data_IF_243011125153
#
_entry.id   IF_243011125153
#
_cell.length_a   1.000
_cell.length_b   1.000
_cell.length_c   1.000
_cell.angle_alpha   90.00
_cell.angle_beta   90.00
_cell.angle_gamma   90.00
#
_symmetry.space_group_name_H-M   'P 1'
#
loop_
_entity.id
_entity.type
_entity.pdbx_description
1 polymer ?
#
# COMPACT_ATOMS: atom_id res chain seq x y z
N UNK A 1 19.62 -9.92 -17.84
CA UNK A 1 19.41 -8.59 -18.85
C UNK A 1 19.59 -7.51 -17.65
N UNK A 2 19.93 -6.51 -18.13
CA UNK A 2 20.14 -5.09 -17.29
C UNK A 2 18.77 -4.60 -17.26
N UNK A 3 18.42 -4.54 -16.37
CA UNK A 3 17.07 -3.70 -16.00
C UNK A 3 17.25 -2.33 -16.29
N UNK A 4 16.23 -2.16 -17.83
CA UNK A 4 16.82 -0.44 -17.78
C UNK A 4 15.98 0.34 -16.87
N UNK A 5 16.95 1.12 -16.31
CA UNK A 5 16.85 2.51 -15.59
C UNK A 5 15.69 3.32 -16.34
N UNK A 6 14.51 2.88 -16.03
CA UNK A 6 13.08 4.27 -16.97
C UNK A 6 13.34 4.85 -15.87
N UNK A 7 13.96 6.26 -15.59
CA UNK A 7 13.25 6.96 -14.88
C UNK A 7 11.70 7.18 -15.01
N UNK A 8 11.20 6.67 -13.81
CA UNK A 8 9.93 7.17 -13.95
C UNK A 8 9.59 8.46 -13.79
N UNK A 9 8.89 9.24 -14.54
CA UNK A 9 8.87 10.77 -14.65
C UNK A 9 7.87 10.52 -13.33
N UNK A 10 8.08 11.81 -12.34
CA UNK A 10 7.26 11.94 -11.22
C UNK A 10 5.91 12.24 -11.42
N UNK A 11 4.96 11.44 -10.78
CA UNK A 11 3.81 11.58 -11.07
C UNK A 11 2.97 13.12 -10.77
N UNK A 12 2.49 13.74 -11.91
CA UNK A 12 1.66 14.91 -11.55
C UNK A 12 0.54 14.87 -11.59
N UNK A 13 -0.34 15.47 -10.28
CA UNK A 13 -1.58 15.24 -9.18
C UNK A 13 -2.03 15.61 -10.83
N UNK A 14 -2.66 14.62 -10.82
CA UNK A 14 -4.16 14.75 -12.15
C UNK A 14 -5.22 14.77 -11.46
N UNK A 15 -6.20 16.03 -11.86
CA UNK A 15 -7.43 15.85 -11.36
C UNK A 15 -8.74 15.05 -11.58
N UNK A 16 -8.06 14.20 -12.43
CA UNK A 16 -8.69 12.90 -12.77
C UNK A 16 -8.34 12.22 -13.21
N UNK A 17 -8.50 10.98 -12.21
CA UNK A 17 -8.02 9.42 -12.34
C UNK A 17 -8.48 8.56 -13.34
N UNK A 18 -7.64 8.64 -14.52
CA UNK A 18 -8.49 7.56 -15.51
C UNK A 18 -7.68 6.15 -15.36
N UNK A 19 -8.20 5.57 -14.88
CA UNK A 19 -8.00 3.65 -14.44
C UNK A 19 -8.15 3.08 -15.80
N UNK A 20 -7.16 2.56 -16.33
CA UNK A 20 -7.35 1.69 -17.27
C UNK A 20 -7.11 0.19 -16.77
N UNK A 21 -8.22 -0.26 -16.77
CA UNK A 21 -8.02 -1.94 -15.82
C UNK A 21 -7.94 -2.97 -16.69
N UNK A 22 -6.81 -3.54 -16.67
CA UNK A 22 -6.72 -5.38 -17.67
C UNK A 22 -6.74 -6.10 -16.79
N UNK A 23 -7.53 -7.13 -16.33
CA UNK A 23 -7.79 -7.80 -15.77
C UNK A 23 -6.89 -9.33 -16.71
N UNK A 24 -5.71 -9.25 -16.24
CA UNK A 24 -4.94 -10.43 -16.85
C UNK A 24 -4.76 -11.66 -16.20
N UNK A 25 -5.06 -11.50 -14.41
CA UNK A 25 -5.11 -13.00 -13.72
C UNK A 25 -5.59 -13.01 -12.66
N UNK A 26 -6.69 -13.71 -12.10
CA UNK A 26 -7.45 -13.83 -11.19
C UNK A 26 -6.33 -13.71 -9.76
N UNK A 27 -6.05 -12.63 -9.17
CA UNK A 27 -5.45 -12.22 -7.73
C UNK A 27 -6.80 -12.96 -6.27
N UNK A 28 -5.85 -13.03 -5.79
CA UNK A 28 -6.51 -13.55 -4.38
C UNK A 28 -6.59 -12.40 -3.50
N UNK A 29 -7.96 -12.10 -3.00
CA UNK A 29 -8.41 -11.16 -2.22
C UNK A 29 -7.21 -10.36 -1.51
N UNK A 30 -6.80 -9.92 -1.92
CA UNK A 30 -5.09 -9.16 -1.38
C UNK A 30 -5.79 -8.29 -0.59
N UNK A 31 -5.06 -8.70 0.93
CA UNK A 31 -5.63 -7.40 2.28
C UNK A 31 -5.18 -6.25 2.34
N UNK A 32 -5.54 -5.09 1.83
CA UNK A 32 -4.98 -4.04 2.20
C UNK A 32 -4.02 -3.13 2.70
N UNK A 33 -4.16 -4.54 3.97
CA UNK A 33 -3.12 -3.94 5.09
C UNK A 33 -2.38 -4.54 5.56
N UNK A 34 -1.92 -5.95 5.28
CA UNK A 34 -1.15 -6.85 5.19
C UNK A 34 -0.01 -6.39 4.65
N UNK A 35 0.92 -6.90 5.80
CA UNK A 35 2.29 -6.59 5.48
C UNK A 35 3.34 -7.71 4.98
N UNK A 36 4.40 -7.60 4.06
CA UNK A 36 5.32 -8.44 3.95
C UNK A 36 7.08 -7.60 3.97
N UNK A 37 7.93 -8.50 5.28
CA UNK A 37 8.77 -8.67 5.37
C UNK A 37 10.08 -9.34 4.26
N UNK A 38 10.65 -8.30 3.84
CA UNK A 38 11.74 -8.38 2.62
C UNK A 38 12.86 -9.00 3.39
N UNK A 39 13.65 -10.78 3.24
CA UNK A 39 14.93 -10.79 4.37
C UNK A 39 15.73 -11.16 3.42
N UNK A 40 16.98 -10.49 2.74
CA UNK A 40 18.25 -10.73 1.89
C UNK A 40 18.39 -11.81 2.67
N UNK A 41 18.62 -13.32 2.33
CA UNK A 41 19.90 -13.62 3.22
C UNK A 41 20.44 -14.85 1.75
N UNK A 42 21.76 -15.30 2.46
CA UNK A 42 22.82 -15.93 1.88
C UNK A 42 22.61 -17.65 1.53
N UNK A 43 21.75 -17.95 2.62
CA UNK A 43 21.49 -19.22 3.01
C UNK A 43 19.92 -18.97 3.13
N UNK A 44 19.16 -19.83 1.99
CA UNK A 44 17.81 -19.83 1.89
C UNK A 44 16.95 -21.11 2.30
N UNK A 45 15.77 -20.78 3.04
CA UNK A 45 15.83 -22.24 3.66
C UNK A 45 15.02 -23.22 2.34
N UNK A 46 15.98 -24.16 2.60
CA UNK A 46 15.99 -25.84 2.00
C UNK A 46 15.14 -26.93 2.81
N UNK A 47 14.54 -27.41 1.76
CA UNK A 47 14.15 -29.30 2.05
C UNK A 47 12.38 -28.49 2.86
N UNK A 48 11.38 -27.90 2.77
CA UNK A 48 10.62 -27.56 3.01
C UNK A 48 9.45 -28.31 2.26
N UNK A 49 8.37 -28.18 2.56
CA UNK A 49 6.88 -28.63 1.83
C UNK A 49 6.33 -27.21 1.36
N UNK A 50 5.77 -26.97 0.39
CA UNK A 50 4.89 -26.15 0.36
C UNK A 50 3.35 -26.30 0.82
N UNK A 51 3.16 -27.79 1.07
CA UNK A 51 2.50 -28.30 2.12
C UNK A 51 2.62 -28.23 3.71
N UNK A 52 2.21 -27.49 4.11
CA UNK A 52 2.06 -27.20 5.66
C UNK A 52 1.28 -29.03 6.43
N UNK A 53 1.79 -29.07 7.41
CA UNK A 53 1.34 -30.54 7.83
C UNK A 53 0.29 -29.65 9.69
N UNK A 54 -0.11 -30.55 10.21
CA UNK A 54 -1.02 -30.13 10.82
C UNK A 54 -0.46 -29.28 12.26
N UNK A 55 0.81 -29.61 12.56
CA UNK A 55 1.57 -28.84 13.46
C UNK A 55 1.82 -27.64 13.35
N UNK A 56 2.28 -27.34 12.22
CA UNK A 56 3.08 -26.25 11.67
C UNK A 56 1.48 -25.32 11.25
N UNK A 57 0.03 -25.83 11.05
CA UNK A 57 -1.24 -24.91 11.00
C UNK A 57 -1.48 -24.60 12.29
N UNK A 58 -0.94 -25.42 13.37
CA UNK A 58 -1.60 -25.28 15.03
C UNK A 58 -1.03 -24.06 15.85
N UNK A 59 0.67 -24.52 15.12
CA UNK A 59 1.90 -23.26 15.19
C UNK A 59 1.12 -21.53 14.73
N UNK A 60 0.15 -21.68 13.83
CA UNK A 60 0.05 -20.36 13.36
C UNK A 60 0.81 -20.06 12.18
N UNK A 61 1.25 -20.91 11.28
CA UNK A 61 2.01 -20.82 9.68
C UNK A 61 0.47 -20.98 9.11
N UNK A 62 0.06 -20.26 8.08
CA UNK A 62 -1.29 -19.81 7.37
C UNK A 62 -0.68 -20.61 6.08
N UNK A 63 0.85 -19.83 5.74
CA UNK A 63 0.72 -20.40 3.98
C UNK A 63 2.19 -20.53 3.86
N UNK A 64 2.90 -21.39 2.93
CA UNK A 64 4.52 -21.73 2.54
C UNK A 64 4.19 -21.61 1.00
N UNK A 65 5.51 -21.37 0.45
CA UNK A 65 5.62 -21.10 -1.11
C UNK A 65 6.78 -21.12 -1.18
N UNK A 66 7.45 -21.93 -2.00
CA UNK A 66 8.79 -21.85 -2.38
C UNK A 66 8.81 -21.25 -4.19
N UNK A 67 9.60 -20.62 -4.61
CA UNK A 67 9.87 -20.42 -5.86
C UNK A 67 10.66 -21.40 -6.67
N UNK A 68 10.67 -22.35 -7.60
CA UNK A 68 11.59 -23.19 -7.81
C UNK A 68 12.74 -22.59 -8.65
N UNK A 69 12.26 -21.23 -9.45
CA UNK A 69 13.25 -20.35 -10.33
C UNK A 69 14.34 -19.59 -9.03
N UNK A 70 13.82 -19.37 -8.55
CA UNK A 70 14.97 -18.54 -7.49
C UNK A 70 15.28 -18.96 -6.18
N UNK A 71 14.70 -20.09 -5.85
CA UNK A 71 14.56 -20.85 -4.53
C UNK A 71 14.25 -20.35 -3.29
N UNK A 72 13.80 -18.68 -3.93
CA UNK A 72 13.26 -17.71 -2.58
C UNK A 72 11.84 -18.34 -1.66
N UNK A 73 11.70 -18.56 -0.71
CA UNK A 73 10.59 -18.79 0.07
C UNK A 73 9.91 -17.71 0.63
N UNK A 74 8.48 -17.71 0.57
CA UNK A 74 7.26 -16.89 1.13
C UNK A 74 6.70 -17.45 2.07
N UNK A 75 6.59 -17.26 3.23
CA UNK A 75 5.87 -17.91 4.55
C UNK A 75 4.97 -16.41 5.11
N UNK A 76 3.52 -16.96 5.20
CA UNK A 76 2.73 -16.39 6.19
C UNK A 76 2.68 -16.73 7.80
N UNK A 77 2.63 -15.87 8.32
CA UNK A 77 1.96 -16.01 9.82
C UNK A 77 0.91 -15.54 10.60
N UNK A 78 0.64 -15.74 11.54
CA UNK A 78 -0.93 -15.43 12.05
C UNK A 78 -0.46 -14.47 13.14
N UNK A 79 0.85 -14.86 13.92
CA UNK A 79 0.89 -13.75 15.46
C UNK A 79 2.49 -14.28 15.30
N UNK A 80 2.54 -13.81 16.57
CA UNK A 80 4.16 -13.54 16.73
C UNK A 80 5.02 -14.52 17.20
N UNK A 81 4.16 -15.89 17.68
CA UNK A 81 5.06 -16.86 18.40
C UNK A 81 4.96 -17.62 17.09
N UNK A 82 3.81 -17.27 15.54
CA UNK A 82 4.40 -18.09 14.52
C UNK A 82 5.44 -17.97 13.83
N UNK A 83 6.10 -16.23 13.90
CA UNK A 83 7.30 -15.97 13.55
C UNK A 83 8.44 -16.44 14.33
N UNK A 84 8.13 -17.25 15.64
CA UNK A 84 9.36 -17.29 16.26
C UNK A 84 9.58 -19.25 15.93
N UNK A 85 9.16 -19.80 15.54
CA UNK A 85 9.14 -20.78 15.27
C UNK A 85 10.18 -21.01 14.17
N UNK A 86 10.19 -20.03 12.94
CA UNK A 86 11.64 -20.00 11.87
C UNK A 86 12.30 -18.99 12.20
N UNK A 87 12.13 -17.58 12.99
CA UNK A 87 13.19 -16.82 13.11
C UNK A 87 13.19 -16.28 15.00
N UNK A 88 14.21 -16.85 15.14
CA UNK A 88 15.20 -16.21 16.65
C UNK A 88 14.55 -15.34 16.98
N UNK A 89 14.48 -14.61 18.26
CA UNK A 89 13.80 -13.08 18.83
C UNK A 89 15.04 -11.95 18.43
N UNK A 90 16.35 -12.44 18.20
CA UNK A 90 17.19 -11.26 17.73
C UNK A 90 17.61 -10.91 16.33
N UNK A 91 17.01 -12.06 15.32
CA UNK A 91 16.69 -11.52 14.26
C UNK A 91 15.91 -10.66 13.97
N UNK A 92 16.37 -9.94 12.58
CA UNK A 92 15.78 -9.02 11.74
C UNK A 92 14.39 -8.64 11.69
N UNK A 93 13.74 -10.04 11.40
CA UNK A 93 12.79 -10.74 10.88
C UNK A 93 11.59 -10.30 12.20
N UNK A 94 12.04 -10.96 12.88
CA UNK A 94 11.25 -11.29 14.60
C UNK A 94 11.34 -9.59 15.17
N UNK A 95 11.97 -8.81 14.78
CA UNK A 95 12.10 -8.00 15.56
C UNK A 95 11.13 -6.60 15.14
N UNK A 96 11.14 -6.64 13.62
CA UNK A 96 9.88 -5.93 12.55
C UNK A 96 8.67 -6.61 12.98
N UNK A 97 8.57 -8.31 13.22
CA UNK A 97 6.81 -8.87 13.12
C UNK A 97 6.49 -8.13 14.67
N UNK A 98 7.14 -8.34 15.63
CA UNK A 98 7.08 -7.75 17.01
C UNK A 98 6.33 -6.44 17.07
N UNK A 99 7.42 -5.39 16.34
CA UNK A 99 6.82 -4.19 16.54
C UNK A 99 5.43 -3.80 15.63
N UNK A 100 5.30 -4.42 14.59
CA UNK A 100 3.76 -4.81 13.51
C UNK A 100 2.51 -5.86 14.60
N UNK A 101 3.00 -6.28 15.16
CA UNK A 101 2.15 -7.06 15.80
C UNK A 101 1.41 -6.22 17.52
N UNK A 102 2.59 -5.29 17.82
CA UNK A 102 2.38 -4.98 18.94
C UNK A 102 1.16 -3.56 18.47
N UNK A 103 0.77 -3.10 17.52
CA UNK A 103 0.12 -2.28 16.89
C UNK A 103 -1.17 -2.54 17.22
N UNK A 104 -2.02 -1.81 17.48
CA UNK A 104 -3.53 -2.50 17.79
C UNK A 104 -4.77 -2.68 16.50
N UNK A 105 -3.77 -2.18 15.40
CA UNK A 105 -4.61 -1.97 14.37
C UNK A 105 -4.43 -2.89 13.45
N UNK A 106 -3.09 -3.99 13.71
CA UNK A 106 -2.17 -4.89 12.83
C UNK A 106 -3.57 -5.78 12.15
N UNK A 107 -2.91 -6.65 11.48
CA UNK A 107 -3.93 -7.13 10.47
C UNK A 107 -3.51 -8.81 11.41
N UNK A 108 -4.20 -9.68 10.68
CA UNK A 108 -4.81 -11.01 11.27
C UNK A 108 -3.12 -11.80 10.99
N UNK A 109 -2.21 -11.54 9.86
CA UNK A 109 -0.89 -11.88 9.41
C UNK A 109 -0.10 -10.78 9.13
N UNK A 110 1.48 -11.47 8.86
CA UNK A 110 2.22 -11.12 8.27
C UNK A 110 3.41 -11.83 7.61
N UNK A 111 3.69 -11.20 6.53
CA UNK A 111 4.15 -12.47 5.02
C UNK A 111 6.06 -11.93 5.57
N UNK A 112 6.78 -13.07 5.65
CA UNK A 112 8.52 -12.51 4.88
C UNK A 112 8.85 -13.49 4.03
N UNK A 113 9.91 -13.08 3.26
CA UNK A 113 9.98 -13.27 1.65
C UNK A 113 11.59 -13.44 2.27
N UNK A 114 12.22 -14.91 2.14
CA UNK A 114 13.21 -14.75 2.25
C UNK A 114 14.17 -15.26 0.86
N UNK A 115 14.88 -14.33 0.61
CA UNK A 115 15.56 -14.34 -1.18
C UNK A 115 16.97 -13.95 -1.11
N UNK A 116 17.53 -14.95 -1.84
CA UNK A 116 19.09 -14.43 -2.71
C UNK A 116 19.55 -12.95 -2.83
N UNK A 117 20.23 -12.10 -2.42
CA UNK A 117 19.94 -11.07 -2.78
C UNK A 117 20.45 -10.83 -4.24
N UNK A 118 21.38 -11.45 -4.68
CA UNK A 118 21.57 -11.52 -6.56
C UNK A 118 20.18 -11.47 -7.32
N UNK A 119 19.20 -12.24 -6.50
CA UNK A 119 18.07 -12.51 -7.32
C UNK A 119 16.60 -11.72 -6.78
N UNK A 120 17.41 -10.34 -6.36
CA UNK A 120 16.33 -9.87 -5.29
C UNK A 120 14.66 -9.47 -6.32
N UNK A 121 15.12 -9.09 -7.26
CA UNK A 121 13.98 -8.84 -8.36
C UNK A 121 12.69 -9.96 -9.11
N UNK A 122 13.80 -11.15 -9.24
CA UNK A 122 12.98 -12.14 -9.79
C UNK A 122 11.92 -12.48 -8.46
N UNK A 123 12.91 -12.65 -7.31
CA UNK A 123 12.15 -13.50 -6.51
C UNK A 123 10.75 -12.61 -5.81
N UNK A 124 10.94 -11.36 -5.78
CA UNK A 124 9.37 -10.48 -5.37
C UNK A 124 8.49 -10.49 -6.66
N UNK A 125 9.24 -10.63 -7.79
CA UNK A 125 8.54 -10.69 -8.64
C UNK A 125 7.70 -11.62 -8.94
N UNK A 126 8.10 -13.01 -8.50
CA UNK A 126 7.37 -14.28 -8.35
C UNK A 126 6.11 -14.12 -7.38
N UNK A 127 6.50 -13.62 -6.06
CA UNK A 127 4.97 -13.50 -4.74
C UNK A 127 4.12 -11.93 -4.80
N UNK A 128 4.73 -11.16 -6.05
CA UNK A 128 4.07 -10.26 -6.26
C UNK A 128 2.22 -9.97 -6.50
N UNK A 129 1.79 -11.30 -6.63
CA UNK A 129 0.21 -11.52 -6.56
C UNK A 129 -0.07 -12.45 -5.27
N UNK A 130 0.61 -12.48 -4.31
CA UNK A 130 0.55 -12.98 -3.29
C UNK A 130 -0.54 -11.62 -1.78
N UNK A 131 -0.73 -12.37 -0.83
CA UNK A 131 -1.84 -11.38 0.16
C UNK A 131 -1.25 -10.65 1.15
N UNK A 132 -0.52 -9.74 -0.06
CA UNK A 132 0.15 -8.45 0.75
C UNK A 132 0.53 -7.18 0.31
N UNK A 133 0.10 -5.80 1.07
CA UNK A 133 0.19 -4.94 0.04
C UNK A 133 1.31 -3.62 0.90
N UNK A 134 1.82 -3.63 1.81
CA UNK A 134 3.16 -2.94 2.44
C UNK A 134 4.20 -3.93 2.58
N UNK A 135 5.39 -3.37 1.89
CA UNK A 135 6.82 -4.41 2.48
C UNK A 135 7.84 -3.72 2.82
N UNK A 136 8.15 -4.38 3.66
CA UNK A 136 9.65 -3.17 4.63
C UNK A 136 10.49 -4.35 4.38
N UNK A 137 11.75 -3.57 4.61
CA UNK A 137 12.88 -4.44 4.59
C UNK A 137 13.11 -5.34 6.04
N UNK A 138 13.84 -6.32 6.34
CA UNK A 138 14.25 -6.96 7.40
C UNK A 138 15.07 -6.27 8.14
N UNK A 139 16.10 -5.96 7.32
CA UNK A 139 17.29 -4.70 7.95
C UNK A 139 17.15 -3.82 7.03
N UNK A 140 16.97 -2.59 8.25
CA UNK A 140 16.67 -1.11 7.47
C UNK A 140 17.95 -0.62 6.97
N UNK A 141 18.07 -0.94 5.79
CA UNK A 141 19.50 -0.62 4.77
C UNK A 141 18.71 -0.41 3.60
N UNK A 142 18.79 1.20 3.14
CA UNK A 142 18.41 1.94 2.59
C UNK A 142 19.67 1.86 1.12
N UNK A 143 20.60 0.56 0.36
CA UNK A 143 21.18 0.43 -0.68
C UNK A 143 20.49 0.34 -2.20
N UNK A 144 21.60 0.13 -2.80
CA UNK A 144 21.11 0.29 -4.69
C UNK A 144 20.03 -1.48 -4.60
N UNK A 145 20.07 -2.24 -3.67
CA UNK A 145 19.53 -3.15 -4.22
C UNK A 145 17.80 -3.08 -3.33
N UNK A 146 18.24 -2.01 -2.44
CA UNK A 146 16.61 -1.46 -2.08
C UNK A 146 15.98 -0.81 -3.02
N UNK A 147 16.85 -0.06 -3.54
CA UNK A 147 16.81 1.05 -4.44
C UNK A 147 16.26 0.50 -5.99
N UNK A 148 16.93 -0.42 -6.17
CA UNK A 148 16.54 -1.49 -8.04
C UNK A 148 14.85 -1.94 -7.19
N UNK A 149 15.18 -2.38 -5.88
CA UNK A 149 13.28 -3.18 -5.34
C UNK A 149 12.13 -1.92 -5.85
N UNK A 150 12.42 -0.24 -5.45
CA UNK A 150 10.92 0.62 -5.33
C UNK A 150 10.81 0.37 -7.00
N UNK A 151 12.01 0.04 -7.86
CA UNK A 151 11.35 0.21 -9.26
C UNK A 151 10.35 -0.83 -9.82
N UNK A 152 9.67 -1.68 -9.12
CA UNK A 152 8.97 -2.43 -9.03
C UNK A 152 7.48 -2.12 -8.28
N UNK A 153 7.66 -1.64 -7.55
CA UNK A 153 6.28 -0.64 -7.01
C UNK A 153 6.06 0.19 -7.67
N UNK A 154 7.20 1.27 -8.46
CA UNK A 154 6.50 2.51 -9.25
C UNK A 154 6.02 1.46 -10.88
N UNK A 155 6.37 0.56 -10.92
CA UNK A 155 6.06 -0.18 -12.62
C UNK A 155 4.68 -0.45 -12.32
N UNK A 156 4.29 -1.30 -11.01
CA UNK A 156 3.56 -2.13 -10.82
C UNK A 156 2.09 -0.96 -10.35
N UNK A 157 2.14 -0.20 -9.22
CA UNK A 157 1.44 0.84 -9.09
C UNK A 157 0.23 -0.13 -8.17
N UNK A 158 0.79 -0.55 -7.62
CA UNK A 158 -0.58 -1.45 -6.94
C UNK A 158 0.01 -2.09 -5.38
N UNK A 159 1.56 -1.96 -4.74
CA UNK A 159 1.63 -2.14 -3.62
C UNK A 159 2.60 -0.82 -3.09
N UNK A 160 2.93 -0.56 -1.95
CA UNK A 160 3.88 0.27 -1.09
C UNK A 160 5.02 -0.10 -1.01
N UNK A 161 6.25 0.49 -1.01
CA UNK A 161 7.85 0.01 -0.16
C UNK A 161 7.86 0.90 0.86
N UNK A 162 7.81 0.31 2.04
CA UNK A 162 8.17 1.40 3.31
C UNK A 162 10.11 1.37 3.30
N UNK A 163 10.26 2.66 3.77
CA UNK A 163 12.36 2.22 3.89
C UNK A 163 12.26 3.39 4.78
N UNK A 164 13.28 2.89 5.89
CA UNK A 164 12.97 3.59 7.14
C UNK A 164 14.81 4.21 6.89
N UNK A 165 15.09 4.79 7.67
CA UNK A 165 16.75 5.62 7.35
C UNK A 165 16.81 6.47 8.67
N UNK A 166 17.81 6.87 9.31
CA UNK A 166 18.51 7.77 9.99
C UNK A 166 19.15 8.95 9.19
N UNK A 167 19.53 8.79 7.71
CA UNK A 167 20.05 9.91 7.41
C UNK A 167 19.16 9.88 6.25
N UNK A 168 18.80 11.30 5.85
CA UNK A 168 17.38 11.71 4.82
C UNK A 168 18.51 11.57 3.78
N UNK A 169 19.66 11.64 3.13
CA UNK A 169 20.36 11.29 2.03
C UNK A 169 20.35 10.15 1.36
N UNK A 170 20.14 8.83 2.23
CA UNK A 170 19.53 7.63 1.55
C UNK A 170 18.51 7.85 0.51
N UNK A 171 17.41 8.99 0.67
CA UNK A 171 15.98 9.25 -0.20
C UNK A 171 16.59 10.15 -1.14
N UNK A 172 17.39 10.50 -1.18
CA UNK A 172 17.59 11.65 -2.61
C UNK A 172 17.58 10.93 -3.77
N UNK A 173 17.94 9.25 -4.44
CA UNK A 173 17.84 9.08 -5.29
C UNK A 173 16.01 8.44 -5.65
N UNK A 174 15.23 8.79 -4.53
CA UNK A 174 13.78 7.87 -4.44
C UNK A 174 12.70 8.81 -4.57
N UNK A 175 13.18 10.58 -4.63
CA UNK A 175 12.62 11.47 -4.37
C UNK A 175 11.75 11.67 -5.74
N UNK A 176 10.41 11.71 -5.60
CA UNK A 176 9.34 11.71 -6.35
C UNK A 176 8.81 10.52 -7.17
N UNK A 177 8.90 9.26 -6.26
CA UNK A 177 8.29 7.78 -6.27
C UNK A 177 7.50 8.08 -5.57
N UNK A 178 5.61 7.53 -6.33
CA UNK A 178 4.34 7.69 -5.87
C UNK A 178 4.51 6.59 -4.51
N UNK A 179 4.78 5.30 -4.82
CA UNK A 179 4.44 3.78 -4.10
C UNK A 179 5.90 4.21 -3.10
N UNK A 180 6.90 4.66 -2.32
CA UNK A 180 7.61 4.74 -2.01
C UNK A 180 7.55 5.32 -0.88
N UNK A 181 7.46 5.16 0.31
CA UNK A 181 7.32 5.81 1.57
C UNK A 181 8.50 6.23 2.10
N UNK A 182 8.75 7.08 2.78
CA UNK A 182 10.46 7.19 3.79
C UNK A 182 10.35 7.47 5.00
N UNK A 183 10.33 7.00 5.50
CA UNK A 183 10.63 7.04 7.30
C UNK A 183 11.79 7.43 7.74
N UNK A 184 11.97 8.67 8.10
CA UNK A 184 13.28 9.23 9.30
C UNK A 184 13.39 8.91 10.88
N UNK A 185 13.94 8.30 11.02
CA UNK A 185 13.62 7.10 11.79
C UNK A 185 15.00 6.66 12.65
N UNK A 186 15.85 6.53 14.18
CA UNK A 186 16.40 5.49 14.12
C UNK A 186 15.92 3.88 13.81
N UNK A 187 17.05 3.56 12.76
CA UNK A 187 16.89 2.30 12.53
C UNK A 187 16.86 1.24 13.80
N UNK A 188 17.72 1.56 14.52
CA UNK A 188 17.17 0.22 16.03
C UNK A 188 15.62 -0.05 16.60
N UNK A 189 14.71 1.20 16.66
CA UNK A 189 13.47 0.96 16.40
C UNK A 189 12.73 1.03 15.18
N UNK A 190 12.11 -0.48 15.01
CA UNK A 190 11.18 -0.70 13.91
C UNK A 190 10.15 0.31 13.17
N UNK A 191 10.74 1.43 13.60
CA UNK A 191 9.72 2.33 13.39
C UNK A 191 8.53 1.86 11.89
N UNK A 192 9.33 1.38 10.67
CA UNK A 192 8.38 0.98 9.21
C UNK A 192 7.55 -0.09 9.98
N UNK A 193 7.77 -1.39 10.40
CA UNK A 193 6.81 -2.10 10.75
C UNK A 193 5.56 -1.70 11.91
N UNK A 194 5.87 -0.82 12.52
CA UNK A 194 5.50 -0.33 13.71
C UNK A 194 4.08 0.97 12.74
N UNK A 195 3.86 2.02 11.89
CA UNK A 195 3.98 2.89 11.37
C UNK A 195 2.85 1.88 10.29
N UNK A 196 3.17 0.68 9.21
CA UNK A 196 2.41 -0.28 8.98
C UNK A 196 1.32 -0.98 9.89
N UNK A 197 1.45 -1.55 10.72
CA UNK A 197 0.93 -2.15 11.27
C UNK A 197 -0.21 -1.22 12.43
N UNK A 198 0.10 0.19 12.48
CA UNK A 198 -1.20 1.13 13.13
C UNK A 198 -1.95 1.37 12.28
N UNK A 199 -1.57 1.49 11.53
CA UNK A 199 -2.68 2.21 10.35
C UNK A 199 -2.96 1.51 8.88
N UNK A 200 -2.12 0.79 8.15
CA UNK A 200 -2.64 0.07 6.97
C UNK A 200 -3.85 -0.66 7.02
N UNK A 201 -4.00 -1.42 7.98
CA UNK A 201 -5.18 -2.08 8.13
C UNK A 201 -6.61 -1.75 8.63
N UNK A 202 -6.52 -0.13 9.15
CA UNK A 202 -7.84 0.70 9.45
C UNK A 202 -8.66 0.50 8.01
N UNK A 203 -10.00 0.72 8.05
CA UNK A 203 -10.58 0.62 6.68
C UNK A 203 -10.21 1.88 6.14
N UNK A 204 -10.15 1.82 5.07
CA UNK A 204 -9.47 2.57 3.75
C UNK A 204 -10.42 3.51 3.67
N UNK A 205 -10.07 4.99 3.59
CA UNK A 205 -11.08 6.23 3.62
C UNK A 205 -10.91 6.50 4.64
N UNK A 206 -11.38 5.79 5.81
CA UNK A 206 -11.62 6.78 7.20
C UNK A 206 -10.58 7.07 7.98
N UNK A 207 -9.35 7.25 7.21
CA UNK A 207 -8.14 7.77 8.10
C UNK A 207 -7.01 7.85 7.11
N UNK A 208 -6.41 9.09 7.66
CA UNK A 208 -4.95 9.71 7.32
C UNK A 208 -3.39 8.86 7.75
N UNK A 209 -3.13 9.13 7.49
CA UNK A 209 -1.60 8.49 7.82
C UNK A 209 -0.90 9.49 8.69
N UNK A 210 -1.21 10.54 8.53
CA UNK A 210 -0.47 11.60 9.61
C UNK A 210 -1.52 11.78 11.06
N UNK A 211 -0.56 12.22 11.91
CA UNK A 211 -1.46 12.28 13.28
C UNK A 211 -1.05 11.03 13.97
N UNK A 212 -0.53 9.81 13.72
CA UNK A 212 -1.00 8.53 14.46
C UNK A 212 0.19 7.94 15.41
N UNK A 213 -0.11 7.79 16.28
CA UNK A 213 0.74 7.31 17.49
C UNK A 213 0.73 5.80 17.28
N UNK A 214 2.03 5.51 17.03
CA UNK A 214 2.77 4.73 17.22
C UNK A 214 3.44 3.68 18.34
N UNK A 215 2.93 2.59 18.76
CA UNK A 215 3.33 2.02 20.04
C UNK A 215 5.09 1.37 19.83
N UNK A 216 5.44 1.70 21.65
CA UNK A 216 7.06 1.20 21.34
C UNK A 216 7.90 1.98 20.05
N UNK A 217 7.95 2.63 19.84
CA UNK A 217 8.46 3.92 18.95
C UNK A 217 8.64 5.48 20.02
N UNK A 218 9.79 5.59 19.90
CA UNK A 218 10.46 6.77 20.60
C UNK A 218 10.39 8.26 19.78
N UNK A 219 9.21 9.05 19.94
CA UNK A 219 8.78 10.42 19.47
C UNK A 219 10.76 11.14 19.44
N UNK A 220 11.38 11.61 18.39
CA UNK A 220 12.42 12.04 17.96
C UNK A 220 12.23 13.68 18.47
N UNK A 221 13.36 14.30 18.96
CA UNK A 221 13.20 15.61 19.59
C UNK A 221 13.61 16.56 18.22
N UNK A 222 13.01 16.94 17.80
CA UNK A 222 13.85 18.12 16.21
C UNK A 222 13.80 19.08 16.66
N UNK A 223 14.48 19.95 16.17
CA UNK A 223 14.66 21.35 15.68
C UNK A 223 13.43 21.70 14.37
N UNK A 224 12.74 22.76 14.70
CA UNK A 224 12.11 23.68 13.31
C UNK A 224 13.27 23.23 12.15
N UNK A 225 14.21 23.47 12.07
CA UNK A 225 14.97 23.16 10.59
C UNK A 225 15.23 21.71 10.47
N UNK A 226 15.35 20.67 11.36
CA UNK A 226 15.39 19.19 11.07
C UNK A 226 14.25 18.79 10.26
N UNK A 227 13.00 19.40 10.65
CA UNK A 227 12.09 19.04 11.09
C UNK A 227 11.08 19.59 9.45
N UNK A 228 11.64 20.93 8.68
CA UNK A 228 12.15 21.54 7.71
C UNK A 228 12.38 20.69 6.43
N UNK A 229 13.26 19.78 7.23
CA UNK A 229 14.37 19.28 5.58
C UNK A 229 13.61 17.91 5.88
N UNK A 230 13.27 17.72 6.40
CA UNK A 230 12.67 16.05 6.49
C UNK A 230 11.42 16.46 5.65
N UNK A 231 10.62 17.15 5.68
CA UNK A 231 9.46 17.81 4.62
C UNK A 231 9.74 18.15 3.60
N UNK A 232 10.84 18.69 2.96
CA UNK A 232 11.23 18.99 2.12
C UNK A 232 11.85 17.59 0.97
N UNK A 233 12.20 16.34 1.91
CA UNK A 233 12.62 15.12 1.65
C UNK A 233 11.35 14.69 1.01
N UNK A 234 9.85 14.87 1.17
CA UNK A 234 8.80 13.78 1.30
C UNK A 234 9.12 13.05 2.76
N UNK A 235 9.82 12.71 3.86
CA UNK A 235 10.10 12.13 4.51
C UNK A 235 9.29 12.04 5.57
N UNK A 236 8.97 11.03 6.61
CA UNK A 236 7.50 11.22 7.08
C UNK A 236 8.80 11.05 9.25
N UNK A 237 8.66 12.18 9.95
CA UNK A 237 9.10 11.52 11.02
C UNK A 237 7.96 11.33 12.23
N UNK A 238 8.98 10.59 13.66
CA UNK A 238 7.98 10.63 14.59
C UNK A 238 8.00 11.72 15.71
N UNK A 239 7.01 12.39 15.72
CA UNK A 239 7.53 13.80 16.90
C UNK A 239 6.34 13.83 18.13
N UNK A 240 7.17 14.72 18.77
CA UNK A 240 5.93 15.01 19.67
C UNK A 240 5.59 16.41 19.93
N UNK A 241 4.14 16.90 19.31
CA UNK A 241 3.33 18.28 19.32
C UNK A 241 2.48 17.95 20.38
N UNK A 242 2.21 19.41 21.01
CA UNK A 242 1.20 19.69 22.47
C UNK A 242 0.92 18.55 22.90
N UNK A 243 2.05 17.60 23.30
CA UNK A 243 1.98 16.73 24.27
C UNK A 243 2.07 14.88 23.80
N UNK A 244 1.22 15.26 22.90
CA UNK A 244 1.14 14.29 21.66
C UNK A 244 1.80 13.82 21.10
N UNK A 245 2.35 12.18 20.64
CA UNK A 245 3.27 11.78 20.02
C UNK A 245 2.47 11.13 18.65
N UNK A 246 3.41 11.58 17.65
CA UNK A 246 2.26 11.20 16.54
C UNK A 246 3.36 11.38 15.21
N UNK A 247 2.81 10.99 13.97
CA UNK A 247 3.74 11.15 12.27
C UNK A 247 3.47 12.20 11.89
N UNK A 248 4.83 13.16 11.57
CA UNK A 248 4.20 14.30 11.43
C UNK A 248 3.53 14.50 10.17
N UNK A 249 3.96 13.51 9.05
CA UNK A 249 3.13 13.32 7.45
C UNK A 249 2.61 12.22 7.41
N UNK A 250 1.54 12.34 6.42
CA UNK A 250 1.34 10.97 5.33
C UNK A 250 1.35 10.87 4.03
N UNK A 251 2.55 11.13 3.73
CA UNK A 251 3.07 11.26 2.14
C UNK A 251 4.23 10.15 1.86
N UNK A 252 3.91 10.10 0.58
CA UNK A 252 5.23 9.54 0.02
C UNK A 252 6.23 10.63 -0.95
N UNK A 253 7.71 10.07 -0.94
CA UNK A 253 8.60 10.52 -1.90
C UNK A 253 8.20 11.72 -3.24
N UNK A 254 7.04 11.43 -3.64
CA UNK A 254 6.26 11.85 -4.81
C UNK A 254 5.61 13.57 -4.29
N UNK A 255 5.54 13.72 -2.90
CA UNK A 255 4.17 14.28 -1.82
C UNK A 255 3.11 13.99 -1.87
N UNK A 256 2.49 13.05 -2.70
CA UNK A 256 1.44 12.65 -3.15
C UNK A 256 0.79 12.24 -1.70
N UNK A 257 -0.08 12.11 -1.10
CA UNK A 257 -0.98 11.16 0.17
C UNK A 257 -0.92 9.95 0.19
N UNK A 258 -0.83 9.37 1.01
CA UNK A 258 -0.61 7.73 1.01
C UNK A 258 -2.08 7.35 1.19
N UNK A 259 -3.02 8.29 1.97
CA UNK A 259 -4.16 7.96 1.82
C UNK A 259 -5.24 8.12 0.85
N UNK A 260 -4.68 8.62 -0.63
CA UNK A 260 -5.46 8.68 -1.50
C UNK A 260 -5.17 7.34 -2.59
N UNK A 261 -3.78 7.48 -2.13
CA UNK A 261 -3.14 6.51 -3.29
C UNK A 261 -3.66 5.23 -2.75
N UNK A 262 -4.14 4.65 -1.43
CA UNK A 262 -4.11 3.21 -0.88
C UNK A 262 -5.68 3.05 -0.85
N UNK A 263 -6.80 4.59 -1.16
CA UNK A 263 -8.02 4.58 -1.78
C UNK A 263 -8.15 4.30 -2.82
N UNK A 264 -7.33 4.89 -4.20
CA UNK A 264 -7.42 3.86 -5.23
C UNK A 264 -6.95 2.82 -5.61
N UNK A 265 -6.12 2.60 -4.95
CA UNK A 265 -6.02 0.67 -4.73
C UNK A 265 -7.07 0.01 -4.73
N UNK A 266 -7.69 0.63 -3.56
CA UNK A 266 -8.60 0.02 -2.57
C UNK A 266 -9.90 -0.05 -4.24
N UNK A 267 -10.45 0.94 -4.81
CA UNK A 267 -10.96 1.27 -6.08
C UNK A 267 -10.89 -0.21 -6.77
N UNK A 268 -9.85 0.01 -7.03
CA UNK A 268 -9.20 -0.92 -7.90
C UNK A 268 -9.15 -2.52 -7.88
N UNK A 269 -9.29 -2.84 -6.65
CA UNK A 269 -9.19 -4.11 -5.92
C UNK A 269 -10.65 -4.56 -5.55
N UNK A 270 -11.20 -3.67 -5.53
CA UNK A 270 -13.09 -3.97 -5.18
C UNK A 270 -13.42 -4.14 -6.54
N UNK A 271 -13.30 -3.62 -8.08
CA UNK A 271 -14.13 -3.21 -8.86
C UNK A 271 -13.85 -4.66 -9.58
N UNK A 272 -12.16 -4.99 -9.65
CA UNK A 272 -12.03 -6.38 -9.88
C UNK A 272 -12.09 -7.36 -9.26
N UNK A 273 -12.42 -7.61 -8.30
CA UNK A 273 -13.33 -8.41 -7.07
C UNK A 273 -15.09 -8.49 -7.89
N UNK A 274 -15.46 -7.62 -7.63
CA UNK A 274 -16.41 -7.34 -7.99
C UNK A 274 -16.90 -7.91 -9.39
N UNK A 275 -16.05 -7.54 -10.29
CA UNK A 275 -16.32 -7.81 -11.51
C UNK A 275 -16.61 -9.62 -11.84
N UNK A 276 -15.11 -9.94 -11.41
CA UNK A 276 -14.74 -11.56 -11.55
C UNK A 276 -15.99 -12.80 -10.82
N UNK A 277 -16.79 -11.98 -9.26
CA UNK A 277 -17.41 -12.59 -8.73
C UNK A 277 -18.78 -12.28 -9.27
N UNK A 278 -18.96 -11.42 -10.36
CA UNK A 278 -19.96 -11.45 -11.18
C UNK A 278 -20.07 -12.50 -12.78
N UNK A 279 -18.82 -12.73 -12.73
CA UNK A 279 -18.48 -13.67 -13.87
C UNK A 279 -18.66 -15.16 -12.93
N UNK A 280 -18.26 -15.28 -12.33
CA UNK A 280 -18.18 -16.55 -12.01
C UNK A 280 -19.26 -16.98 -11.39
N UNK A 281 -20.65 -15.98 -10.43
CA UNK A 281 -21.76 -16.09 -10.07
C UNK A 281 -22.77 -16.20 -10.91
N UNK A 282 -22.36 -15.85 -12.22
CA UNK A 282 -23.42 -15.70 -12.79
C UNK A 282 -23.32 -17.32 -13.95
N UNK A 283 -24.35 -18.01 -14.62
CA UNK A 283 -24.10 -19.11 -15.28
C UNK A 283 -23.08 -18.66 -16.47
N UNK A 284 -23.84 -17.35 -17.27
CA UNK A 284 -23.68 -16.72 -18.22
C UNK A 284 -24.14 -15.00 -18.16
N UNK A 285 -23.23 -14.16 -18.42
CA UNK A 285 -23.30 -12.85 -18.72
C UNK A 285 -23.76 -12.89 -20.29
N UNK A 286 -24.69 -12.66 -20.97
CA UNK A 286 -25.15 -12.53 -22.32
C UNK A 286 -24.28 -11.26 -22.75
N UNK A 287 -23.11 -11.40 -24.00
CA UNK A 287 -22.78 -10.46 -24.75
C UNK A 287 -23.61 -9.72 -25.70
N UNK A 288 -24.84 -8.60 -24.73
CA UNK A 288 -25.60 -7.64 -25.10
C UNK A 288 -25.61 -6.64 -24.10
N UNK A 289 -26.97 -5.90 -24.34
CA UNK A 289 -26.94 -4.20 -23.45
C UNK A 289 -27.49 -4.99 -22.41
N UNK A 290 -27.34 -5.86 -21.89
CA UNK A 290 -28.85 -6.07 -20.89
C UNK A 290 -27.23 -6.71 -19.91
N UNK A 291 -26.38 -7.80 -20.56
CA UNK A 291 -25.24 -8.03 -19.33
C UNK A 291 -23.97 -7.49 -19.29
N UNK A 292 -23.72 -6.04 -20.48
CA UNK A 292 -23.16 -4.94 -20.58
C UNK A 292 -23.46 -3.67 -19.09
N UNK A 293 -25.09 -3.97 -18.80
CA UNK A 293 -25.57 -2.62 -18.07
C UNK A 293 -25.60 -3.79 -16.85
N UNK A 294 -25.08 -4.85 -16.21
CA UNK A 294 -25.18 -5.77 -15.20
C UNK A 294 -23.51 -5.22 -14.82
N UNK A 295 -22.62 -5.34 -15.37
CA UNK A 295 -21.08 -5.11 -15.50
C UNK A 295 -21.27 -3.77 -14.84
N UNK A 296 -21.36 -3.03 -15.77
CA UNK A 296 -21.70 -1.04 -15.47
C UNK A 296 -22.54 -1.50 -14.05
N UNK A 297 -23.66 -1.17 -14.09
CA UNK A 297 -23.40 -1.75 -12.42
C UNK A 297 -22.64 -2.09 -11.01
N UNK A 298 -22.14 -3.27 -11.69
CA UNK A 298 -21.17 -3.44 -10.91
C UNK A 298 -20.23 -2.07 -10.58
N UNK A 299 -19.64 -1.87 -11.17
CA UNK A 299 -18.41 -0.65 -10.98
C UNK A 299 -19.34 -0.12 -10.39
N UNK A 300 -20.31 1.00 -10.91
CA UNK A 300 -21.21 2.03 -10.30
C UNK A 300 -21.38 1.24 -8.66
N UNK A 301 -21.63 0.64 -8.36
CA UNK A 301 -22.16 -0.01 -6.83
C UNK A 301 -20.36 0.13 -5.79
N UNK A 302 -19.52 -0.30 -6.72
CA UNK A 302 -17.82 0.10 -5.90
C UNK A 302 -17.78 1.32 -5.59
N UNK A 303 -18.17 2.60 -6.88
CA UNK A 303 -17.44 3.39 -6.80
C UNK A 303 -18.50 4.32 -5.96
N UNK A 304 -19.86 3.93 -5.47
CA UNK A 304 -20.56 4.24 -4.51
C UNK A 304 -20.52 4.10 -3.01
N UNK A 305 -19.77 2.66 -2.86
CA UNK A 305 -19.63 2.26 -1.62
C UNK A 305 -17.82 3.21 -1.10
N UNK A 306 -17.13 3.50 -2.97
CA UNK A 306 -15.92 4.46 -2.34
C UNK A 306 -16.11 5.98 -1.77
N UNK A 307 -17.22 6.07 -2.23
CA UNK A 307 -17.98 7.61 -1.98
C UNK A 307 -18.21 7.33 -0.41
N UNK A 308 -18.77 6.33 -0.22
CA UNK A 308 -19.85 5.85 1.44
C UNK A 308 -17.94 6.27 2.49
N UNK A 309 -17.07 5.42 1.77
CA UNK A 309 -16.12 5.38 2.93
C UNK A 309 -14.90 6.72 2.50
N UNK A 310 -15.58 7.51 1.91
CA UNK A 310 -14.44 8.96 1.93
C UNK A 310 -13.54 9.08 0.88
N UNK A 311 -13.35 7.36 -0.01
CA UNK A 311 -12.40 7.29 -0.49
C UNK A 311 -12.51 8.91 -2.03
N UNK A 312 -13.78 8.70 -2.27
CA UNK A 312 -14.55 9.69 -3.25
C UNK A 312 -15.07 10.80 -3.33
N UNK A 313 -14.32 12.16 -3.58
CA UNK A 313 -14.91 13.74 -3.17
C UNK A 313 -16.44 13.80 -3.34
N UNK A 314 -17.38 14.07 -2.49
CA UNK A 314 -18.23 14.82 -2.58
C UNK A 314 -18.33 16.03 -2.85
N UNK A 315 -19.34 16.03 -4.15
CA UNK A 315 -20.02 17.38 -4.83
C UNK A 315 -20.79 18.42 -3.91
N UNK A 316 -20.05 19.38 -3.85
CA UNK A 316 -20.62 20.27 -2.76
C UNK A 316 -22.08 20.92 -3.07
N UNK A 317 -22.81 20.72 -4.10
CA UNK A 317 -23.84 21.10 -4.80
C UNK A 317 -24.81 20.40 -4.50
N UNK A 318 -24.24 19.48 -4.59
CA UNK A 318 -25.45 17.90 -4.79
C UNK A 318 -25.55 16.96 -3.91
N UNK A 319 -24.20 16.84 -2.72
CA UNK A 319 -23.40 15.97 -1.78
C UNK A 319 -23.69 14.65 -2.43
N UNK A 320 -23.64 14.72 -4.00
CA UNK A 320 -23.27 13.08 -4.45
C UNK A 320 -21.77 12.80 -4.71
N UNK A 321 -21.30 11.56 -4.81
CA UNK A 321 -20.12 11.29 -5.20
C UNK A 321 -19.48 11.81 -6.46
N UNK A 322 -18.16 12.68 -6.87
CA UNK A 322 -17.77 12.44 -7.87
C UNK A 322 -17.16 11.58 -8.78
N UNK A 323 -18.05 11.11 -9.42
CA UNK A 323 -17.52 10.44 -10.27
C UNK A 323 -18.64 9.88 -11.28
N UNK A 324 -17.77 9.00 -12.54
CA UNK A 324 -18.63 8.76 -13.61
C UNK A 324 -18.90 7.30 -14.32
N UNK A 325 -19.39 6.68 -14.79
CA UNK A 325 -19.83 5.22 -15.31
C UNK A 325 -19.89 5.14 -16.89
N UNK A 326 -19.03 4.93 -17.56
CA UNK A 326 -19.48 4.59 -18.89
C UNK A 326 -19.47 3.15 -19.50
N UNK A 327 -20.49 2.84 -20.27
CA UNK A 327 -20.43 1.39 -20.97
C UNK A 327 -20.57 1.63 -22.25
N UNK A 328 -19.45 1.41 -23.13
CA UNK A 328 -20.06 1.38 -24.80
C UNK A 328 -20.87 0.67 -25.53
N UNK A 329 -21.79 0.55 -25.52
CA UNK A 329 -22.72 -0.35 -26.45
C UNK A 329 -22.49 -1.83 -27.30
N UNK A 330 -22.74 -3.11 -27.44
CA UNK A 330 -22.55 -4.09 -28.51
C UNK A 330 -21.80 -2.95 -29.76
N UNK A 331 -22.84 -2.37 -30.42
CA UNK A 331 -22.43 -2.07 -31.67
C UNK A 331 -21.30 -1.31 -31.92
N UNK A 332 -20.70 -0.66 -30.78
CA UNK A 332 -19.61 -0.27 -30.61
C UNK A 332 -18.30 -1.24 -31.09
N UNK A 333 -18.57 -2.54 -30.49
CA UNK A 333 -17.90 -3.46 -30.67
C UNK A 333 -17.01 -4.12 -31.31
N UNK A 334 -15.88 -4.54 -31.51
CA UNK A 334 -15.35 -5.16 -32.92
C UNK A 334 -15.80 -6.46 -32.58
N UNK A 335 -15.89 -7.37 -34.29
CA UNK A 335 -16.37 -8.83 -34.61
C UNK A 335 -15.41 -9.60 -33.74
N UNK A 336 -14.29 -8.88 -33.75
CA UNK A 336 -13.12 -10.11 -33.27
C UNK A 336 -13.55 -9.91 -31.88
N UNK A 337 -13.74 -8.97 -30.67
CA UNK A 337 -13.66 -9.01 -29.31
C UNK A 337 -15.20 -9.64 -28.96
N UNK A 338 -16.06 -9.62 -29.89
CA UNK A 338 -17.68 -10.37 -29.50
C UNK A 338 -17.31 -11.89 -29.66
N UNK A 339 -16.60 -12.26 -31.00
CA UNK A 339 -15.76 -13.60 -31.07
C UNK A 339 -14.65 -14.40 -29.85
N UNK A 340 -14.14 -13.53 -29.48
CA UNK A 340 -13.31 -13.76 -28.72
C UNK A 340 -13.88 -13.93 -27.27
N UNK A 341 -15.19 -13.35 -27.15
CA UNK A 341 -15.98 -13.28 -25.41
C UNK A 341 -15.45 -12.18 -24.83
N UNK A 342 -14.36 -10.88 -25.12
CA UNK A 342 -13.94 -10.17 -24.31
C UNK A 342 -14.96 -9.04 -24.89
N UNK A 343 -15.12 -8.36 -23.62
CA UNK A 343 -15.87 -6.59 -23.46
C UNK A 343 -14.66 -5.97 -22.83
N UNK A 344 -14.41 -4.80 -24.16
CA UNK A 344 -13.60 -3.71 -24.01
C UNK A 344 -14.36 -1.94 -24.32
N UNK A 345 -14.90 -1.79 -23.35
CA UNK A 345 -15.94 -0.28 -23.44
C UNK A 345 -16.34 -0.07 -21.74
N UNK A 346 -15.87 -0.37 -20.71
CA UNK A 346 -16.45 -0.07 -19.57
C UNK A 346 -15.27 0.70 -19.02
N UNK A 347 -15.41 2.12 -18.38
CA UNK A 347 -14.50 3.42 -17.91
C UNK A 347 -15.39 3.69 -17.02
N UNK A 348 -14.61 4.29 -16.27
CA UNK A 348 -15.07 5.52 -14.89
C UNK A 348 -14.24 6.25 -15.03
N UNK A 349 -14.36 7.22 -14.02
CA UNK A 349 -13.47 8.25 -13.82
C UNK A 349 -14.05 8.87 -12.38
N UNK A 350 -12.96 9.17 -11.41
CA UNK A 350 -13.92 9.70 -10.07
C UNK A 350 -12.62 10.67 -9.51
N UNK A 351 -12.95 11.42 -8.69
CA UNK A 351 -12.41 12.35 -7.88
C UNK A 351 -11.78 11.62 -6.49
N UNK A 352 -10.22 11.96 -5.92
CA UNK A 352 -10.29 11.38 -4.75
C UNK A 352 -10.46 12.45 -3.64
N UNK A 353 -11.14 12.33 -2.18
CA UNK A 353 -11.45 12.84 -1.01
C UNK A 353 -10.00 13.78 -0.63
N UNK A 354 -10.17 14.83 0.05
CA UNK A 354 -9.07 15.28 0.63
C UNK A 354 -9.28 15.67 2.62
N UNK A 355 -8.17 15.44 2.83
CA UNK A 355 -8.42 15.28 4.15
C UNK A 355 -7.36 16.58 4.56
N UNK A 356 -7.95 17.16 5.77
CA UNK A 356 -7.11 18.93 6.12
C UNK A 356 -6.05 18.18 6.99
N UNK A 357 -5.04 18.97 6.99
CA UNK A 357 -3.61 18.30 7.59
C UNK A 357 -3.14 19.54 8.36
N UNK A 358 -3.55 20.98 8.06
CA UNK A 358 -3.48 21.97 8.30
C UNK A 358 -4.54 23.24 8.72
N UNK A 359 -4.46 23.93 9.52
CA UNK A 359 -5.45 25.13 9.96
C UNK A 359 -4.81 26.40 10.47
N UNK A 360 -5.14 27.85 9.40
CA UNK A 360 -4.66 28.66 10.14
C UNK A 360 -5.97 29.25 10.63
N UNK A 361 -6.05 29.87 12.09
CA UNK A 361 -6.87 31.15 12.69
C UNK A 361 -6.30 32.22 12.50
N UNK A 362 -6.98 33.24 12.20
CA UNK A 362 -6.48 34.63 12.31
C UNK A 362 -7.76 35.16 13.70
N UNK A 363 -6.94 35.83 14.47
CA UNK A 363 -8.11 36.14 15.34
C UNK A 363 -7.65 37.72 15.96
N UNK A 364 -8.68 38.95 16.24
CA UNK A 364 -8.06 39.95 16.19
C UNK A 364 -9.03 40.08 17.79
N UNK A 365 -8.28 40.36 18.33
CA UNK A 365 -8.56 41.04 20.05
C UNK A 365 -8.37 42.46 20.32
N UNK A 366 -10.04 42.98 20.48
CA UNK A 366 -10.07 44.29 20.73
C UNK A 366 -10.10 44.53 21.66
N UNK A 367 -9.00 45.24 22.74
CA UNK A 367 -8.59 45.31 23.71
C UNK A 367 -8.49 47.16 24.37
N UNK A 368 -10.01 47.57 24.85
CA UNK A 368 -9.98 48.69 25.38
C UNK A 368 -9.12 49.42 26.45
N UNK A 369 -7.95 48.38 26.71
CA UNK A 369 -7.32 48.77 27.91
C UNK A 369 -5.48 49.06 27.39
N UNK A 370 -5.49 48.84 25.97
CA UNK A 370 -3.95 49.35 25.66
C UNK A 370 -4.18 50.79 25.55
N UNK A 371 -4.07 51.53 26.89
CA UNK A 371 -3.78 52.80 27.20
C UNK A 371 -1.99 53.26 26.57
N UNK A 372 -2.13 54.25 25.57
CA UNK A 372 -0.71 54.71 25.21
C UNK A 372 0.12 54.82 26.01
#
# INVERSE_FOLDING_TARGET
>A
MAVPQTAVAPYQRLKDVDVVMTINHPREVIGLGNMLILNPTATLPSGLSDTLDNDERKDGILSRKTDSATGAVFREYSNLDAVAVDYDADTAVYKKANSYFAQSEHSDRVAVLDYDPAKAYESLEAFWTFNWTFAILAESKVDDSAITLTNIFEANKDHFMVLQSNDLKDFDKLFGLNYTIALKHDVAEPMDAAFVGAIANKEVGSTTWKFKELAGITPESLTTQELAGINNTHAIAYVRVSGHNRTSEGWTLSGEYIDSLHGILWVQTNIESSLEDSLQSNDKIPYDNEGISLLRAKVTQVLQEAHEREIIATDDETGRGVYTVTAAPKSSQTKQDISKRHYEGLSFTFETSSTVHSVTVHGTVDSDTILV
#
